data_IF_982123178375
#
_entry.id   IF_982123178375
#
_cell.length_a   1.000
_cell.length_b   1.000
_cell.length_c   1.000
_cell.angle_alpha   90.00
_cell.angle_beta   90.00
_cell.angle_gamma   90.00
#
_symmetry.space_group_name_H-M   'P 1'
#
loop_
_entity.id
_entity.type
_entity.pdbx_description
1 polymer ?
#
# COMPACT_ATOMS: atom_id res chain seq x y z
N UNK A 1 -14.31 4.47 -31.46
CA UNK A 1 -13.68 4.02 -31.02
C UNK A 1 -13.24 3.53 -29.65
N UNK A 2 -14.40 4.27 -28.67
CA UNK A 2 -14.56 4.15 -27.31
C UNK A 2 -15.85 3.26 -26.42
N UNK A 3 -16.42 2.60 -27.78
CA UNK A 3 -17.61 2.15 -27.21
C UNK A 3 -17.69 0.32 -27.57
N UNK A 4 -16.88 -0.44 -27.74
CA UNK A 4 -16.84 -2.06 -27.93
C UNK A 4 -16.48 -2.98 -27.23
N UNK A 5 -15.79 -3.04 -25.76
CA UNK A 5 -15.89 -4.07 -25.19
C UNK A 5 -16.48 -4.04 -23.77
N UNK A 6 -17.72 -3.21 -23.63
CA UNK A 6 -18.27 -3.57 -22.06
C UNK A 6 -19.04 -4.89 -22.63
N UNK A 7 -19.26 -5.73 -22.77
CA UNK A 7 -19.74 -6.60 -23.38
C UNK A 7 -18.78 -8.00 -23.25
N UNK A 8 -18.37 -8.15 -21.88
CA UNK A 8 -18.47 -9.98 -21.17
C UNK A 8 -18.76 -9.89 -19.77
N UNK A 9 -20.27 -10.32 -20.17
CA UNK A 9 -20.70 -11.39 -19.27
C UNK A 9 -21.26 -10.59 -17.98
N UNK A 10 -22.40 -9.52 -17.78
CA UNK A 10 -23.20 -10.17 -16.17
C UNK A 10 -22.83 -11.55 -15.80
N UNK A 11 -22.65 -11.54 -14.80
CA UNK A 11 -22.00 -12.65 -13.78
C UNK A 11 -23.39 -12.84 -13.22
N UNK A 12 -24.23 -13.14 -13.13
CA UNK A 12 -25.59 -13.54 -13.01
C UNK A 12 -24.84 -14.53 -12.56
N UNK A 13 -24.01 -14.18 -11.13
CA UNK A 13 -24.09 -15.48 -10.00
C UNK A 13 -25.55 -14.97 -8.99
N UNK A 14 -26.53 -15.76 -9.41
CA UNK A 14 -27.63 -16.01 -8.56
C UNK A 14 -27.49 -16.16 -6.84
N UNK A 15 -27.91 -15.23 -6.77
CA UNK A 15 -28.06 -15.30 -4.53
C UNK A 15 -28.52 -16.63 -4.44
N UNK A 16 -27.95 -17.97 -5.05
CA UNK A 16 -28.41 -19.05 -3.96
C UNK A 16 -28.35 -18.71 -2.73
N UNK A 17 -29.33 -18.71 -2.29
CA UNK A 17 -29.35 -18.26 -0.68
C UNK A 17 -29.29 -19.76 -0.17
N UNK A 18 -27.76 -20.25 -0.64
CA UNK A 18 -27.44 -21.41 0.17
C UNK A 18 -27.60 -21.43 1.89
N UNK A 19 -28.23 -22.82 2.32
CA UNK A 19 -28.54 -22.59 4.14
C UNK A 19 -27.26 -22.19 4.87
N UNK A 20 -27.60 -21.69 6.07
CA UNK A 20 -26.25 -21.00 6.49
C UNK A 20 -25.33 -21.61 6.80
N UNK A 21 -25.44 -23.34 7.06
CA UNK A 21 -24.84 -24.04 7.30
C UNK A 21 -23.28 -24.51 6.38
N UNK A 22 -24.08 -24.09 4.69
CA UNK A 22 -23.10 -25.22 3.69
C UNK A 22 -22.27 -23.77 3.44
N UNK A 23 -23.02 -22.46 3.51
CA UNK A 23 -22.19 -21.27 3.20
C UNK A 23 -21.34 -20.64 4.24
N UNK A 24 -20.84 -21.49 5.29
CA UNK A 24 -20.40 -21.27 6.67
C UNK A 24 -19.42 -22.02 6.39
N UNK A 25 -19.42 -23.24 6.17
CA UNK A 25 -18.39 -24.50 5.69
C UNK A 25 -17.50 -24.03 4.16
N UNK A 26 -18.25 -23.77 3.50
CA UNK A 26 -17.37 -23.17 2.38
C UNK A 26 -16.49 -21.84 2.95
N UNK A 27 -17.33 -21.08 3.74
CA UNK A 27 -16.10 -19.58 3.91
C UNK A 27 -15.04 -19.57 4.69
N UNK A 28 -15.17 -20.57 5.85
CA UNK A 28 -14.32 -21.07 6.75
C UNK A 28 -13.00 -22.16 6.20
N UNK A 29 -13.46 -23.18 4.76
CA UNK A 29 -12.51 -23.55 4.22
C UNK A 29 -11.96 -22.30 3.06
N UNK A 30 -12.10 -21.88 2.50
CA UNK A 30 -11.47 -20.62 1.90
C UNK A 30 -10.83 -19.91 3.16
N UNK A 31 -11.31 -19.44 3.94
CA UNK A 31 -10.42 -18.98 5.36
C UNK A 31 -8.86 -19.76 5.75
N UNK A 32 -9.51 -21.25 5.89
CA UNK A 32 -8.02 -21.72 5.88
C UNK A 32 -6.93 -21.94 5.14
N UNK A 33 -7.30 -22.12 3.75
CA UNK A 33 -6.68 -21.85 2.57
C UNK A 33 -5.89 -20.23 2.77
N UNK A 34 -6.47 -19.21 2.92
CA UNK A 34 -5.92 -17.97 2.77
C UNK A 34 -4.76 -18.13 4.06
N UNK A 35 -5.47 -18.70 4.86
CA UNK A 35 -3.90 -18.11 5.84
C UNK A 35 -3.05 -19.30 5.53
N UNK A 36 -2.74 -20.13 5.24
CA UNK A 36 -1.59 -20.92 4.73
C UNK A 36 -0.97 -20.23 3.67
N UNK A 37 -1.73 -19.46 2.83
CA UNK A 37 -1.50 -18.73 1.80
C UNK A 37 -0.76 -17.17 1.99
N UNK A 38 -0.97 -16.95 3.21
CA UNK A 38 -0.26 -15.65 3.95
C UNK A 38 0.99 -15.43 3.85
N UNK A 39 1.12 -14.68 3.04
CA UNK A 39 2.84 -14.19 2.55
C UNK A 39 2.81 -13.13 3.98
N UNK A 40 3.74 -13.80 4.64
CA UNK A 40 4.59 -12.41 5.56
C UNK A 40 5.78 -11.51 5.19
N UNK A 41 6.44 -11.80 4.38
CA UNK A 41 7.66 -10.95 3.77
C UNK A 41 7.13 -9.96 3.28
N UNK A 42 8.09 -8.70 3.45
CA UNK A 42 7.46 -7.48 2.93
C UNK A 42 7.50 -7.02 1.55
N UNK A 43 6.34 -7.35 1.37
CA UNK A 43 5.98 -6.62 -0.30
C UNK A 43 6.00 -5.23 -0.69
N UNK A 44 6.70 -4.86 -1.26
CA UNK A 44 6.90 -3.66 -2.15
C UNK A 44 5.56 -3.85 -3.40
N UNK A 45 4.34 -2.87 -3.26
CA UNK A 45 3.48 -3.26 -4.32
C UNK A 45 3.75 -2.34 -5.54
N UNK A 46 4.08 -1.06 -4.84
CA UNK A 46 3.77 0.29 -5.74
C UNK A 46 5.19 0.79 -5.75
N UNK A 47 6.05 0.44 -6.88
CA UNK A 47 7.80 1.01 -7.23
C UNK A 47 7.62 2.26 -7.45
N UNK A 48 6.51 2.81 -7.63
CA UNK A 48 6.95 4.28 -7.97
C UNK A 48 6.46 5.21 -6.97
N UNK A 49 5.58 4.71 -5.32
CA UNK A 49 5.39 4.88 -4.62
C UNK A 49 6.76 5.00 -3.59
N UNK A 50 7.56 3.78 -3.74
CA UNK A 50 8.92 3.50 -3.12
C UNK A 50 9.92 4.41 -3.09
N UNK A 51 9.94 4.77 -5.28
CA UNK A 51 10.87 5.84 -5.15
C UNK A 51 10.70 7.10 -4.83
N UNK A 52 9.73 7.60 -4.69
CA UNK A 52 9.24 9.09 -4.21
C UNK A 52 9.56 9.21 -2.60
N UNK A 53 9.34 7.97 -1.89
CA UNK A 53 9.51 7.63 -0.27
C UNK A 53 10.98 7.75 -0.19
N UNK A 54 11.68 7.13 -0.92
CA UNK A 54 13.46 7.12 -0.72
C UNK A 54 13.78 8.36 -1.35
N UNK A 55 13.30 9.54 -2.32
CA UNK A 55 14.19 10.48 -2.73
C UNK A 55 13.85 11.74 -1.89
N UNK A 56 12.30 11.64 -1.02
CA UNK A 56 11.89 12.74 0.00
C UNK A 56 12.63 13.48 0.84
N UNK A 57 13.12 14.40 1.85
CA UNK A 57 13.97 14.75 2.60
C UNK A 57 13.16 14.15 3.80
N UNK A 58 13.81 14.00 4.60
CA UNK A 58 13.66 13.43 6.47
C UNK A 58 14.39 13.88 7.50
N UNK A 59 14.00 14.57 8.20
CA UNK A 59 14.73 14.41 9.68
C UNK A 59 14.12 14.17 10.87
N UNK A 60 15.08 13.06 11.48
CA UNK A 60 15.03 12.03 13.14
C UNK A 60 14.07 10.76 12.17
N UNK A 61 13.75 10.56 10.60
CA UNK A 61 12.92 9.50 9.92
C UNK A 61 11.78 9.99 9.42
N UNK A 62 11.26 11.38 9.66
CA UNK A 62 9.92 12.01 9.66
C UNK A 62 9.87 13.01 8.04
N UNK A 63 9.03 12.54 7.39
CA UNK A 63 9.33 13.63 5.86
C UNK A 63 8.53 14.89 6.62
N UNK A 64 9.80 15.60 6.47
CA UNK A 64 9.51 17.20 6.31
C UNK A 64 9.10 18.20 5.38
N UNK A 65 8.49 19.20 5.12
CA UNK A 65 7.98 20.20 4.52
C UNK A 65 9.35 20.81 3.95
N UNK A 66 9.59 21.64 2.74
CA UNK A 66 10.67 22.17 2.40
C UNK A 66 11.09 23.24 3.55
N UNK A 67 10.35 23.88 3.90
CA UNK A 67 10.76 25.08 5.37
C UNK A 67 11.07 24.59 6.04
N UNK A 68 10.89 23.58 6.87
CA UNK A 68 10.82 22.72 7.94
C UNK A 68 12.57 22.06 7.69
N UNK A 69 12.98 22.12 6.40
CA UNK A 69 14.83 21.13 5.79
C UNK A 69 15.33 22.28 6.15
N UNK A 70 14.91 23.72 5.67
CA UNK A 70 15.63 25.28 5.89
C UNK A 70 15.82 25.43 7.19
N UNK A 71 15.24 25.12 7.73
CA UNK A 71 15.40 25.72 9.29
C UNK A 71 15.88 24.79 10.20
N UNK A 72 16.04 23.63 10.24
CA UNK A 72 16.85 22.45 10.26
C UNK A 72 18.25 22.44 9.91
N UNK A 73 18.70 22.96 8.64
CA UNK A 73 19.97 23.00 8.39
C UNK A 73 20.38 24.30 9.17
N UNK A 74 19.68 25.23 9.06
CA UNK A 74 20.14 26.69 9.35
C UNK A 74 20.74 26.62 11.20
N UNK A 75 19.67 25.55 12.00
CA UNK A 75 20.06 25.19 12.97
C UNK A 75 21.13 24.58 13.18
N UNK A 76 21.60 22.96 12.20
CA UNK A 76 22.71 22.61 12.56
C UNK A 76 24.37 23.65 11.84
N UNK A 77 24.01 24.42 10.74
CA UNK A 77 24.67 24.98 10.24
C UNK A 77 25.75 26.12 11.68
N UNK A 78 24.59 26.47 12.63
CA UNK A 78 24.81 27.26 13.97
C UNK A 78 25.66 26.16 14.78
N UNK A 79 25.17 25.13 14.67
CA UNK A 79 25.64 24.38 15.87
C UNK A 79 26.96 23.34 15.22
N UNK A 80 27.22 24.20 14.09
CA UNK A 80 29.05 23.82 13.75
C UNK A 80 29.31 22.08 12.85
N UNK A 81 27.91 22.01 12.14
CA UNK A 81 27.33 21.05 11.50
C UNK A 81 27.69 20.91 10.04
N UNK A 82 28.69 20.95 9.40
CA UNK A 82 28.36 21.30 8.03
C UNK A 82 27.76 20.41 7.12
N UNK A 83 26.79 20.34 6.44
CA UNK A 83 26.09 19.32 5.86
C UNK A 83 27.24 19.22 4.56
N UNK A 84 27.77 18.26 4.35
CA UNK A 84 28.46 17.46 3.15
C UNK A 84 27.41 16.68 2.26
N UNK A 85 27.21 17.75 1.22
CA UNK A 85 26.26 17.15 -0.01
C UNK A 85 27.10 16.25 -0.42
#
# INVERSE_FOLDING_TARGET
>A
MIEFLCQISRGEQGIQQQSPGIAREERVLRYKEKRKNRKFEKTVRYASRKAYAEIRPRIKGRFVKRSDVEHFVLSAMADGIVPSF
#
